data_IF_720366865045
#
_entry.id   IF_720366865045
#
_cell.length_a   1.000
_cell.length_b   1.000
_cell.length_c   1.000
_cell.angle_alpha   90.00
_cell.angle_beta   90.00
_cell.angle_gamma   90.00
#
_symmetry.space_group_name_H-M   'P 1'
#
loop_
_entity.id
_entity.type
_entity.pdbx_description
1 polymer ?
#
# COMPACT_ATOMS: atom_id res chain seq x y z
N UNK A 1 -28.27 20.20 -0.14
CA UNK A 1 -26.53 19.36 -0.25
C UNK A 1 -26.65 18.51 -1.46
N UNK A 2 -26.47 17.55 -2.32
CA UNK A 2 -26.42 16.39 -2.50
C UNK A 2 -24.65 16.09 -2.52
N UNK A 3 -24.88 14.79 -1.52
CA UNK A 3 -23.52 14.61 -1.74
C UNK A 3 -23.13 13.84 -2.54
N UNK A 4 -22.30 14.66 -3.44
CA UNK A 4 -21.54 13.68 -4.63
C UNK A 4 -20.89 12.31 -3.76
N UNK A 5 -21.83 11.04 -4.36
CA UNK A 5 -21.51 10.26 -4.06
C UNK A 5 -20.23 9.85 -5.36
N UNK A 6 -18.57 9.76 -4.71
CA UNK A 6 -17.82 9.56 -5.69
C UNK A 6 -17.72 8.14 -6.08
N UNK A 7 -18.05 7.97 -7.33
CA UNK A 7 -18.28 7.32 -8.69
C UNK A 7 -17.78 6.17 -7.80
N UNK A 8 -18.65 5.13 -7.50
CA UNK A 8 -18.00 3.82 -6.48
C UNK A 8 -17.47 2.70 -7.68
N UNK A 9 -17.46 3.00 -9.01
CA UNK A 9 -16.53 2.57 -9.79
C UNK A 9 -15.14 3.13 -10.47
N UNK A 10 -15.01 4.31 -9.65
CA UNK A 10 -13.34 4.42 -9.40
C UNK A 10 -13.17 3.61 -8.71
N UNK A 11 -12.30 2.28 -9.32
CA UNK A 11 -12.10 0.93 -9.13
C UNK A 11 -11.73 0.55 -7.49
N UNK A 12 -12.17 -0.50 -7.08
CA UNK A 12 -11.75 -0.75 -5.44
C UNK A 12 -10.28 -0.48 -5.39
N UNK A 13 -9.73 -1.16 -6.41
CA UNK A 13 -8.23 -1.47 -6.71
C UNK A 13 -6.87 0.02 -5.94
N UNK A 14 -7.92 0.97 -7.12
CA UNK A 14 -7.29 2.33 -6.98
C UNK A 14 -7.83 3.07 -5.10
N UNK A 15 -8.71 2.93 -4.51
CA UNK A 15 -9.24 3.30 -3.30
C UNK A 15 -8.46 2.49 -2.06
N UNK A 16 -7.63 1.00 -2.98
CA UNK A 16 -6.56 0.25 -1.77
C UNK A 16 -5.45 0.69 -2.36
N UNK A 17 -5.10 0.80 -3.44
CA UNK A 17 -3.72 1.83 -3.44
C UNK A 17 -3.81 2.72 -2.90
N UNK A 18 -4.60 4.07 -2.90
CA UNK A 18 -4.48 5.00 -2.15
C UNK A 18 -4.49 4.68 -0.25
N UNK A 19 -4.93 3.75 0.16
CA UNK A 19 -5.50 3.36 1.62
C UNK A 19 -3.70 3.03 1.76
N UNK A 20 -3.02 2.00 1.24
CA UNK A 20 -1.90 1.83 1.61
C UNK A 20 -0.78 2.56 1.56
N UNK A 21 -1.00 3.63 0.49
CA UNK A 21 0.45 4.62 -0.02
C UNK A 21 -0.45 5.79 1.61
N UNK A 22 -1.43 5.75 1.92
CA UNK A 22 -1.44 6.73 3.26
C UNK A 22 -1.04 6.33 4.64
N UNK A 23 -0.77 4.86 4.32
CA UNK A 23 -0.31 4.13 5.58
C UNK A 23 1.03 4.46 5.29
N UNK A 24 1.74 4.10 4.56
CA UNK A 24 3.04 4.35 4.29
C UNK A 24 3.41 5.70 4.10
N UNK A 25 2.73 6.85 4.27
CA UNK A 25 3.37 8.55 4.36
C UNK A 25 2.74 8.56 5.73
N UNK A 26 2.02 7.97 6.29
CA UNK A 26 1.95 8.36 7.51
C UNK A 26 2.54 7.97 9.18
N UNK A 27 3.42 6.62 8.37
CA UNK A 27 3.77 5.42 8.77
C UNK A 27 4.65 6.13 10.01
N UNK A 28 5.48 6.47 9.90
CA UNK A 28 6.60 7.45 11.05
C UNK A 28 5.42 7.46 12.02
N UNK A 29 4.74 8.59 12.00
CA UNK A 29 3.35 9.40 12.76
C UNK A 29 2.83 8.68 13.40
N UNK A 30 2.15 7.30 13.07
CA UNK A 30 1.85 6.07 13.17
C UNK A 30 2.20 5.55 14.61
N UNK A 31 3.51 5.28 13.82
CA UNK A 31 4.27 4.52 14.99
C UNK A 31 4.71 5.46 16.24
N UNK A 32 5.03 6.68 15.73
CA UNK A 32 5.18 7.55 17.24
C UNK A 32 4.01 7.71 18.07
N UNK A 33 3.01 8.02 17.38
CA UNK A 33 1.57 7.93 17.86
C UNK A 33 1.35 6.77 18.76
N UNK A 34 1.77 5.66 18.43
CA UNK A 34 1.18 4.65 19.07
C UNK A 34 2.52 4.09 20.11
N UNK A 35 3.48 4.42 19.88
CA UNK A 35 4.61 4.68 20.97
C UNK A 35 4.37 5.27 22.71
N UNK A 36 3.84 6.93 22.32
CA UNK A 36 3.56 7.52 23.19
C UNK A 36 2.24 7.39 24.20
N UNK A 37 1.17 7.15 23.15
CA UNK A 37 -0.37 6.51 23.60
C UNK A 37 0.10 4.82 24.62
N UNK A 38 0.83 4.51 24.19
CA UNK A 38 1.30 2.80 24.74
C UNK A 38 2.20 3.36 26.52
N UNK A 39 2.70 4.20 26.59
CA UNK A 39 3.40 4.87 27.70
C UNK A 39 2.67 5.64 28.45
N UNK A 40 1.90 7.10 28.12
CA UNK A 40 1.61 7.94 28.49
C UNK A 40 -0.16 8.27 28.66
N UNK A 41 -0.88 7.24 27.96
CA UNK A 41 -2.41 7.66 28.01
C UNK A 41 -2.81 6.84 29.74
N UNK A 42 -3.49 7.50 30.13
CA UNK A 42 -4.25 7.77 31.33
C UNK A 42 -4.88 5.79 31.78
N UNK A 43 -5.86 5.88 30.32
CA UNK A 43 -6.43 4.41 30.33
C UNK A 43 -5.56 3.04 30.06
N UNK A 44 -5.26 2.38 30.85
CA UNK A 44 -4.92 0.95 30.82
C UNK A 44 -5.06 0.02 29.80
N UNK A 45 -6.40 0.12 29.36
CA UNK A 45 -6.82 -0.73 27.75
C UNK A 45 -6.56 -0.45 26.92
N UNK A 46 -6.16 1.31 27.00
CA UNK A 46 -5.49 1.79 25.46
C UNK A 46 -4.19 1.64 25.53
N UNK A 47 -3.49 2.00 26.59
CA UNK A 47 -2.22 1.43 26.76
C UNK A 47 -1.75 0.06 25.88
N UNK A 48 -2.40 -0.57 26.19
CA UNK A 48 -2.55 -2.01 26.01
C UNK A 48 -2.97 -2.43 24.37
N UNK A 49 -3.83 -1.28 24.23
CA UNK A 49 -4.38 -2.03 22.97
C UNK A 49 -3.04 -1.12 21.49
N UNK A 50 -2.82 -0.15 22.35
CA UNK A 50 -1.63 0.76 21.76
C UNK A 50 -0.52 -0.09 21.34
N UNK A 51 0.37 -0.60 22.60
CA UNK A 51 1.62 -1.33 22.31
C UNK A 51 1.24 -2.67 21.97
N UNK A 52 0.00 -3.35 21.59
CA UNK A 52 -0.32 -4.36 20.69
C UNK A 52 0.05 -4.26 19.64
N UNK A 53 -0.88 -2.51 18.96
CA UNK A 53 -0.55 -2.57 17.77
C UNK A 53 0.42 -2.01 16.89
N UNK A 54 1.12 -1.54 18.05
CA UNK A 54 2.80 -0.98 17.50
C UNK A 54 3.48 -2.26 17.57
N UNK A 55 3.74 -3.13 18.50
CA UNK A 55 4.22 -4.61 18.13
C UNK A 55 3.95 -4.95 16.74
N UNK A 56 2.86 -5.00 16.36
CA UNK A 56 2.17 -5.68 14.69
C UNK A 56 3.06 -4.64 13.75
N UNK A 57 2.68 -3.36 14.00
CA UNK A 57 3.50 -2.76 12.93
C UNK A 57 4.72 -2.53 12.74
N UNK A 58 5.49 -2.73 13.67
CA UNK A 58 7.67 -2.77 14.21
C UNK A 58 7.59 -4.34 13.45
N UNK A 59 6.31 -5.24 13.36
CA UNK A 59 6.85 -6.40 12.76
C UNK A 59 7.54 -6.46 10.94
N UNK A 60 8.37 -7.63 11.40
CA UNK A 60 9.31 -7.16 9.80
C UNK A 60 8.13 -7.74 8.81
N UNK A 61 6.97 -8.75 9.21
CA UNK A 61 6.05 -9.73 8.59
C UNK A 61 5.58 -8.43 7.87
N UNK A 62 4.64 -7.28 8.92
CA UNK A 62 3.91 -6.48 8.43
C UNK A 62 4.16 -5.36 7.52
N UNK A 63 5.59 -5.03 7.71
CA UNK A 63 5.82 -4.36 7.13
C UNK A 63 6.47 -4.38 5.72
N UNK A 64 7.06 -5.71 5.65
CA UNK A 64 7.39 -7.01 3.87
C UNK A 64 6.23 -6.77 3.49
N UNK A 65 4.77 -7.07 3.86
CA UNK A 65 3.86 -7.11 3.58
C UNK A 65 2.99 -5.51 2.41
N UNK A 66 3.37 -4.75 3.67
CA UNK A 66 2.76 -3.48 3.21
C UNK A 66 3.49 -3.10 1.72
N UNK A 67 4.76 -3.13 2.14
CA UNK A 67 5.81 -2.70 0.69
C UNK A 67 5.06 -3.50 -0.24
N UNK A 68 4.89 -4.85 0.09
CA UNK A 68 4.72 -5.72 -1.03
C UNK A 68 3.19 -5.20 -1.91
N UNK A 69 2.71 -5.26 -0.76
CA UNK A 69 1.13 -4.64 -1.21
C UNK A 69 1.39 -2.95 -2.28
N UNK A 70 2.33 -2.05 -1.77
CA UNK A 70 2.24 -1.00 -2.17
C UNK A 70 3.01 -1.03 -3.67
N UNK A 71 3.97 -2.35 -3.74
CA UNK A 71 4.29 -2.03 -5.75
C UNK A 71 2.86 -2.82 -6.44
N UNK A 72 2.86 -4.07 -6.25
CA UNK A 72 1.32 -4.88 -6.47
C UNK A 72 0.57 -3.74 -7.26
N UNK A 73 -0.20 -2.83 -6.01
CA UNK A 73 -1.26 -1.99 -6.15
C UNK A 73 -0.45 -0.89 -7.20
N UNK A 74 0.33 -0.39 -6.83
CA UNK A 74 1.21 0.71 -8.14
C UNK A 74 1.02 0.28 -9.80
N UNK A 75 1.36 -0.97 -9.58
CA UNK A 75 1.14 -1.95 -11.26
C UNK A 75 -0.53 -1.59 -11.39
N UNK A 76 -1.33 -2.13 -10.55
CA UNK A 76 -2.04 -2.58 -10.61
C UNK A 76 -3.17 -0.85 -10.76
N UNK A 77 -2.74 -0.01 -10.34
CA UNK A 77 -3.50 1.20 -10.63
C UNK A 77 -2.81 1.69 -11.65
N UNK A 78 -1.78 1.74 -12.30
CA UNK A 78 -1.48 2.55 -13.41
C UNK A 78 -2.00 2.14 -14.57
N UNK A 79 -2.50 0.69 -14.66
CA UNK A 79 -2.88 0.04 -15.67
C UNK A 79 -4.86 0.44 -15.40
N UNK A 80 -5.30 0.83 -14.40
CA UNK A 80 -6.42 0.91 -14.22
C UNK A 80 -6.64 2.67 -14.98
N UNK A 81 -5.87 3.50 -14.28
CA UNK A 81 -5.70 4.78 -14.97
C UNK A 81 -5.52 5.30 -16.49
N UNK A 82 -4.83 3.87 -16.74
CA UNK A 82 -4.52 4.15 -18.40
C UNK A 82 -5.93 3.43 -19.20
N UNK A 83 -5.98 2.64 -18.44
CA UNK A 83 -7.83 2.01 -18.91
C UNK A 83 -9.05 2.92 -18.47
N UNK A 84 -9.23 3.78 -17.61
CA UNK A 84 -10.11 4.63 -17.75
C UNK A 84 -9.96 6.35 -18.21
N UNK A 85 -8.69 6.43 -18.98
CA UNK A 85 -8.66 7.77 -19.38
C UNK A 85 -9.65 7.87 -20.95
N UNK A 86 -10.65 9.13 -20.75
CA UNK A 86 -11.36 9.32 -21.93
C UNK A 86 -10.36 9.34 -23.23
N UNK A 87 -9.62 9.45 -23.56
CA UNK A 87 -8.28 9.15 -24.79
C UNK A 87 -7.65 8.46 -24.27
N UNK A 88 -7.91 6.64 -24.68
CA UNK A 88 -6.79 5.63 -24.11
C UNK A 88 -5.76 5.83 -25.19
N UNK A 89 -4.83 5.96 -25.03
CA UNK A 89 -4.10 5.28 -26.13
C UNK A 89 -3.31 3.83 -25.62
N UNK A 90 -4.25 2.82 -27.15
CA UNK A 90 -3.95 1.57 -27.01
C UNK A 90 -3.15 1.21 -26.76
N UNK A 91 -1.65 1.67 -27.21
CA UNK A 91 -0.18 0.41 -27.70
C UNK A 91 0.16 1.06 -26.01
N UNK A 92 0.03 1.82 -25.58
CA UNK A 92 0.92 2.26 -24.12
C UNK A 92 0.07 1.52 -22.82
N UNK A 93 -1.53 1.06 -23.61
CA UNK A 93 -2.32 0.27 -22.44
C UNK A 93 -1.87 -0.92 -22.41
N UNK A 94 -1.41 -1.22 -23.66
CA UNK A 94 -1.07 -3.04 -24.05
C UNK A 94 0.19 -3.20 -23.20
N UNK A 95 1.14 -2.44 -23.45
CA UNK A 95 2.29 -2.52 -22.83
C UNK A 95 2.02 -2.72 -21.49
N UNK A 96 1.21 -1.82 -20.51
CA UNK A 96 1.12 -1.57 -19.08
C UNK A 96 0.36 -3.11 -18.88
N UNK A 97 -0.88 -3.16 -20.00
CA UNK A 97 -0.82 -4.39 -19.30
C UNK A 97 -0.08 -6.32 -19.61
N UNK A 98 0.58 -5.65 -20.20
CA UNK A 98 1.44 -7.35 -20.20
C UNK A 98 2.72 -7.31 -19.61
N UNK A 99 2.78 -5.93 -18.79
CA UNK A 99 4.00 -5.64 -17.98
C UNK A 99 3.07 -6.00 -16.25
N UNK A 100 1.46 -5.69 -16.43
CA UNK A 100 1.19 -5.76 -15.01
C UNK A 100 0.95 -7.42 -14.86
N UNK A 101 0.37 -8.29 -15.97
CA UNK A 101 0.36 -9.74 -15.74
C UNK A 101 1.14 -10.58 -15.85
N UNK A 102 2.51 -9.91 -16.28
CA UNK A 102 3.69 -10.89 -16.34
C UNK A 102 4.05 -10.82 -14.59
N UNK A 103 3.69 -9.34 -13.79
CA UNK A 103 3.62 -9.14 -12.46
C UNK A 103 3.07 -10.28 -11.82
N UNK A 104 2.03 -10.41 -11.68
CA UNK A 104 1.07 -11.11 -11.05
C UNK A 104 1.44 -12.55 -11.52
N UNK A 105 1.77 -13.05 -12.90
CA UNK A 105 2.55 -14.39 -13.19
C UNK A 105 3.80 -14.58 -12.60
N UNK A 106 4.74 -13.96 -12.24
CA UNK A 106 5.72 -13.99 -11.51
C UNK A 106 5.17 -13.79 -9.76
N UNK A 107 4.35 -13.60 -9.60
CA UNK A 107 4.00 -13.17 -8.22
C UNK A 107 3.24 -14.65 -7.56
N UNK A 108 2.60 -15.42 -8.74
CA UNK A 108 2.03 -16.83 -8.49
C UNK A 108 2.76 -17.60 -8.90
N UNK A 109 4.48 -17.59 -9.12
CA UNK A 109 5.25 -18.84 -9.01
C UNK A 109 5.95 -18.82 -7.76
N UNK A 110 5.89 -20.35 -8.03
CA UNK A 110 6.83 -20.90 -6.02
C UNK A 110 7.86 -20.16 -6.04
N UNK A 111 8.76 -19.45 -7.05
CA UNK A 111 10.17 -19.29 -6.89
C UNK A 111 9.94 -17.38 -6.78
N UNK A 112 9.28 -17.23 -6.02
CA UNK A 112 9.17 -16.13 -6.00
C UNK A 112 10.95 -14.92 -5.25
N UNK A 113 11.38 -14.43 -6.42
CA UNK A 113 12.12 -13.87 -5.84
C UNK A 113 11.88 -11.79 -5.21
N UNK A 114 11.87 -12.36 -3.96
CA UNK A 114 11.26 -10.93 -2.96
C UNK A 114 12.48 -9.71 -3.39
N UNK A 115 13.56 -9.88 -4.27
CA UNK A 115 14.26 -8.89 -4.53
C UNK A 115 13.87 -7.79 -5.55
N UNK A 116 12.97 -8.83 -6.69
CA UNK A 116 12.52 -8.15 -7.80
C UNK A 116 11.03 -6.95 -6.79
N UNK A 117 10.50 -8.04 -6.75
CA UNK A 117 9.21 -7.17 -5.91
C UNK A 117 9.68 -6.31 -5.06
N UNK A 118 10.54 -6.30 -4.38
CA UNK A 118 11.25 -5.03 -3.68
C UNK A 118 12.24 -4.14 -4.09
N UNK A 119 12.04 -3.96 -5.19
CA UNK A 119 12.57 -2.87 -5.84
C UNK A 119 12.20 -1.66 -5.55
N UNK A 120 11.99 -1.13 -3.79
CA UNK A 120 12.20 0.25 -3.48
C UNK A 120 13.17 1.04 -3.07
N UNK A 121 13.60 1.80 -3.41
CA UNK A 121 14.73 2.86 -3.13
C UNK A 121 14.01 2.93 -1.66
N UNK A 122 14.90 2.20 -0.79
CA UNK A 122 14.76 2.10 0.85
C UNK A 122 15.22 3.43 1.54
N UNK A 123 15.95 3.94 0.48
CA UNK A 123 16.22 5.44 1.16
C UNK A 123 14.91 6.31 1.44
N UNK A 124 14.13 6.19 0.47
CA UNK A 124 12.60 7.08 0.42
C UNK A 124 11.58 7.08 1.56
N UNK A 125 11.83 5.63 2.19
CA UNK A 125 11.44 5.22 3.93
C UNK A 125 12.34 5.16 4.59
N UNK A 126 13.15 5.79 5.68
CA UNK A 126 14.28 5.50 6.39
C UNK A 126 14.11 4.86 7.35
N UNK A 127 14.20 3.04 7.56
CA UNK A 127 14.64 3.15 8.97
C UNK A 127 14.58 3.98 10.00
N UNK A 128 13.53 4.39 10.70
CA UNK A 128 14.16 5.30 12.25
C UNK A 128 14.98 3.62 12.63
#
# INVERSE_FOLDING_TARGET
LGLLIKDLSKTRWSDRYNSIRAVLISYKEIVETLDDLSVNDKEAKSRFIAGNLLKKLKSFTFYTVLLFLKNLFSSINSLIIHLQKPQMDILTTIDILNDTTKLLDQLSADNVNMDSILKVNIKDYSFC
#
